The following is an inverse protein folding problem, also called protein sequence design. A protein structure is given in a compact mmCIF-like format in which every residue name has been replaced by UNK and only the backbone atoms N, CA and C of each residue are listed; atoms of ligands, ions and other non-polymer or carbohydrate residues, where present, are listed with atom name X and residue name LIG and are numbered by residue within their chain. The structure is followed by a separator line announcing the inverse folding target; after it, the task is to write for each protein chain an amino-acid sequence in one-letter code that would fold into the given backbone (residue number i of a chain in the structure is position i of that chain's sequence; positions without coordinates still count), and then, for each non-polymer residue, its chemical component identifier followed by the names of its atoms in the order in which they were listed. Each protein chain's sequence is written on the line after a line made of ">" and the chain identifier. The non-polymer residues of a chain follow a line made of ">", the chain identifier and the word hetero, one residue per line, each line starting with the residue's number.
data_IF_158669359281
#
_entry.id   IF_158669359281
#
_cell.length_a   1.000
_cell.length_b   1.000
_cell.length_c   1.000
_cell.angle_alpha   90.00
_cell.angle_beta   90.00
_cell.angle_gamma   90.00
#
_symmetry.space_group_name_H-M   'P 1'
#
loop_
_entity.id
_entity.type
_entity.pdbx_description
1 polymer ?
#
# COMPACT_ATOMS: atom_id res chain seq x y z
N UNK A 1 21.56 0.43 -10.74
CA UNK A 1 20.96 0.83 -10.10
C UNK A 1 20.01 0.33 -9.94
N UNK A 2 19.72 -0.31 -8.85
CA UNK A 2 18.48 -1.66 -8.33
C UNK A 2 17.59 -0.42 -7.15
N UNK A 3 16.33 -1.35 -7.37
CA UNK A 3 15.62 -1.33 -6.66
C UNK A 3 14.74 -1.64 -5.65
N UNK A 4 14.08 -1.60 -4.62
CA UNK A 4 13.44 -2.05 -3.78
C UNK A 4 11.75 -1.82 -3.90
N UNK A 5 11.37 -2.85 -4.03
CA UNK A 5 9.88 -2.87 -4.13
C UNK A 5 9.01 -2.81 -2.58
N UNK A 6 8.62 -2.40 -2.17
CA UNK A 6 7.20 -2.56 -1.11
C UNK A 6 6.09 -2.35 -1.61
N UNK A 7 5.78 -3.81 -1.35
CA UNK A 7 4.32 -3.92 -2.03
C UNK A 7 3.25 -4.30 -0.38
N UNK A 8 2.43 -3.93 -0.37
CA UNK A 8 1.32 -4.31 0.92
C UNK A 8 -0.21 -4.21 -0.11
N UNK A 9 -0.73 -5.41 0.13
CA UNK A 9 -2.24 -5.42 -0.11
C UNK A 9 -3.70 -5.71 1.14
N UNK A 10 -3.99 -4.59 0.04
CA UNK A 10 -4.88 -3.64 1.45
C UNK A 10 -6.43 -4.22 0.87
N UNK A 11 -7.37 -3.90 2.16
CA UNK A 11 -8.59 -3.37 0.99
C UNK A 11 -8.86 -1.77 0.50
N UNK A 12 -9.97 -1.61 0.11
CA UNK A 12 -10.37 -0.32 0.07
C UNK A 12 -10.63 0.63 0.52
N UNK A 13 -10.82 0.19 2.33
CA UNK A 13 -10.66 1.53 2.78
C UNK A 13 -9.26 1.94 3.70
N UNK A 14 -8.52 1.15 3.18
CA UNK A 14 -7.13 1.06 3.70
C UNK A 14 -6.61 1.89 2.75
N UNK A 15 -6.84 1.77 1.13
CA UNK A 15 -5.56 2.24 -0.03
C UNK A 15 -5.71 3.59 0.18
N UNK A 16 -6.07 4.19 0.13
CA UNK A 16 -5.89 5.74 0.37
C UNK A 16 -5.00 6.05 1.53
N UNK A 17 -5.19 5.67 2.57
CA UNK A 17 -3.92 5.90 3.62
C UNK A 17 -3.02 5.39 3.43
N UNK A 18 -2.51 3.86 2.62
CA UNK A 18 -1.62 3.33 2.44
C UNK A 18 -0.84 3.80 1.27
N UNK A 19 -1.68 4.30 0.09
CA UNK A 19 -0.78 5.33 -0.93
C UNK A 19 -0.12 6.69 -0.63
N UNK A 20 -0.62 7.23 0.52
CA UNK A 20 -0.58 8.41 1.32
C UNK A 20 0.77 8.26 2.15
N UNK A 21 1.06 7.21 2.73
CA UNK A 21 2.18 6.78 3.27
C UNK A 21 3.36 6.53 2.63
N UNK A 22 2.84 5.68 2.08
CA UNK A 22 4.39 4.80 0.99
C UNK A 22 4.39 5.45 -0.03
N UNK A 23 3.83 6.73 -0.58
CA UNK A 23 4.78 7.93 -1.71
C UNK A 23 5.78 9.09 -0.68
N UNK A 24 5.61 8.68 0.57
CA UNK A 24 6.00 10.06 1.22
C UNK A 24 7.84 8.91 1.37
N UNK A 25 7.87 7.99 1.02
CA UNK A 25 8.95 7.00 0.79
C UNK A 25 9.55 6.30 -0.33
N UNK A 26 8.62 6.27 -1.31
CA UNK A 26 8.68 5.80 -2.57
C UNK A 26 9.46 6.49 -3.49
N UNK A 27 9.87 6.51 -4.57
CA UNK A 27 10.33 7.86 -5.92
C UNK A 27 9.52 7.63 -6.57
N UNK A 28 8.52 9.09 -7.08
CA UNK A 28 7.95 9.02 -7.54
C UNK A 28 6.05 8.72 -7.33
N UNK A 29 5.99 8.25 -6.63
CA UNK A 29 4.73 7.80 -5.93
C UNK A 29 4.87 6.73 -5.75
N UNK A 30 3.64 6.05 -6.34
CA UNK A 30 3.28 4.52 -6.26
C UNK A 30 2.02 4.13 -7.46
N UNK A 31 2.32 2.44 -7.40
CA UNK A 31 1.15 1.76 -8.42
C UNK A 31 0.56 1.35 -7.28
N UNK A 32 -0.98 1.20 -7.96
CA UNK A 32 -2.13 0.36 -7.40
C UNK A 32 -2.65 -0.44 -8.31
N UNK A 33 -2.83 -1.96 -8.02
CA UNK A 33 -3.43 -2.48 -8.76
C UNK A 33 -4.59 -3.11 -8.05
N UNK A 34 -5.96 -3.87 -8.77
CA UNK A 34 -7.01 -4.16 -8.43
C UNK A 34 -6.42 -6.03 -9.00
N UNK A 35 -6.76 -6.58 -7.84
CA UNK A 35 -6.04 -7.94 -8.03
C UNK A 35 -7.08 -8.84 -8.33
N UNK A 36 -8.38 -8.15 -8.67
CA UNK A 36 -9.61 -9.67 -8.64
C UNK A 36 -10.26 -9.36 -10.15
N UNK A 37 -10.21 -8.02 -11.00
CA UNK A 37 -10.26 -8.54 -12.30
C UNK A 37 -9.78 -9.26 -13.12
N UNK A 38 -10.92 -10.55 -13.45
CA UNK A 38 -10.61 -11.30 -14.13
C UNK A 38 -10.78 -11.16 -16.13
N UNK A 39 -10.35 -11.31 -16.64
CA UNK A 39 -10.06 -11.01 -18.56
C UNK A 39 -11.66 -11.35 -19.01
N UNK A 40 -12.90 -12.29 -18.27
CA UNK A 40 -13.80 -12.59 -18.55
C UNK A 40 -15.33 -11.38 -17.85
N UNK A 41 -14.61 -10.20 -17.32
CA UNK A 41 -15.14 -8.93 -16.95
C UNK A 41 -14.98 -7.98 -17.34
N UNK A 42 -14.11 -8.31 -18.51
CA UNK A 42 -13.73 -7.00 -19.92
C UNK A 42 -14.81 -6.37 -20.42
N UNK A 43 -15.68 -7.02 -20.76
CA UNK A 43 -16.72 -7.58 -22.04
C UNK A 43 -17.63 -6.87 -22.28
N UNK A 44 -18.87 -7.18 -20.51
CA UNK A 44 -20.50 -6.25 -20.92
C UNK A 44 -20.45 -5.65 -19.63
N UNK A 45 -20.13 -5.09 -18.60
CA UNK A 45 -20.88 -4.74 -17.35
C UNK A 45 -19.57 -3.81 -16.74
N UNK A 46 -20.12 -3.43 -15.58
CA UNK A 46 -20.17 -2.59 -14.37
C UNK A 46 -18.51 -3.70 -13.70
N UNK A 47 -17.74 -2.40 -13.54
CA UNK A 47 -16.37 -3.38 -12.84
C UNK A 47 -16.87 -3.06 -11.32
N UNK A 48 -16.89 -4.37 -10.58
CA UNK A 48 -17.07 -4.90 -9.44
C UNK A 48 -16.11 -3.52 -8.56
N UNK A 49 -16.42 -3.18 -7.36
CA UNK A 49 -15.28 -3.26 -6.81
C UNK A 49 -14.38 -3.78 -6.22
N UNK A 50 -13.11 -3.33 -6.30
CA UNK A 50 -11.80 -4.19 -6.14
C UNK A 50 -11.85 -4.56 -4.53
N UNK A 51 -11.63 -6.18 -4.05
CA UNK A 51 -11.58 -6.64 -2.87
C UNK A 51 -10.45 -6.50 -1.90
N UNK A 52 -9.93 -6.24 -2.77
CA UNK A 52 -7.96 -6.49 -2.78
C UNK A 52 -7.38 -4.73 -3.36
N UNK A 53 -6.70 -4.66 -3.27
CA UNK A 53 -5.42 -3.48 -3.98
C UNK A 53 -4.29 -3.85 -3.25
N UNK A 54 -3.61 -4.20 -4.25
CA UNK A 54 -1.48 -3.91 -4.26
C UNK A 54 -1.23 -3.00 -4.94
N UNK A 55 -0.90 -1.89 -3.18
CA UNK A 55 0.08 -0.97 -3.66
C UNK A 55 1.35 -0.80 -3.61
N UNK A 56 2.30 -0.83 -4.55
CA UNK A 56 3.25 -0.60 -4.82
C UNK A 56 4.60 0.82 -4.75
N UNK A 57 5.68 0.65 -3.86
CA UNK A 57 6.48 2.43 -3.51
C UNK A 57 7.62 1.27 -4.14
N UNK A 58 8.62 2.28 -4.81
CA UNK A 58 9.81 1.60 -5.35
C UNK A 58 10.95 2.43 -4.25
N UNK A 59 12.06 2.43 -3.80
CA UNK A 59 13.36 2.82 -3.36
C UNK A 59 13.89 2.67 -3.41
N UNK A 60 15.52 3.82 -4.06
CA UNK A 60 16.66 3.42 -4.56
C UNK A 60 17.26 2.67 -3.63
N UNK A 61 18.03 1.90 -3.80
CA UNK A 61 19.00 0.57 -3.04
C UNK A 61 20.25 1.37 -3.09
N UNK A 62 20.31 2.36 -1.37
CA UNK A 62 21.50 2.73 -1.63
C UNK A 62 21.45 2.74 0.09
N UNK A 63 22.43 4.00 0.37
CA UNK A 63 23.18 4.01 1.67
C UNK A 63 22.17 4.36 2.19
N UNK A 64 20.62 5.12 2.00
CA UNK A 64 19.75 5.70 2.71
C UNK A 64 18.78 4.54 2.76
N UNK A 65 18.69 3.75 1.99
CA UNK A 65 17.83 2.63 1.97
C UNK A 65 17.40 1.19 3.17
N UNK A 66 18.49 1.33 3.89
CA UNK A 66 18.07 1.03 5.74
C UNK A 66 17.14 1.94 6.43
N UNK A 67 17.21 3.01 6.23
CA UNK A 67 17.05 4.18 7.26
C UNK A 67 15.71 4.34 6.86
N UNK A 68 15.32 4.78 5.39
CA UNK A 68 14.16 4.99 4.34
C UNK A 68 13.30 3.53 4.78
N UNK A 69 13.45 2.32 5.13
CA UNK A 69 12.83 1.15 5.24
C UNK A 69 12.43 0.99 6.71
N UNK A 70 13.29 1.22 7.91
CA UNK A 70 12.82 1.02 9.18
C UNK A 70 12.24 2.49 9.84
N UNK A 71 12.22 3.62 9.08
CA UNK A 71 10.87 4.69 9.49
C UNK A 71 9.58 4.43 8.67
N UNK A 72 9.73 3.56 7.29
CA UNK A 72 8.08 2.95 7.07
C UNK A 72 7.97 2.02 7.92
N UNK A 73 8.70 1.14 8.82
CA UNK A 73 7.89 -0.17 9.17
C UNK A 73 7.59 0.14 10.52
N UNK A 74 8.18 1.70 11.13
CA UNK A 74 7.81 2.52 12.23
C UNK A 74 6.27 2.94 11.96
N UNK A 75 6.18 3.58 11.09
CA UNK A 75 5.08 4.21 10.37
C UNK A 75 4.05 2.97 10.45
N UNK A 76 4.42 2.43 9.50
CA UNK A 76 3.03 1.25 9.35
C UNK A 76 2.70 0.99 10.57
N UNK A 77 3.17 0.35 11.74
CA UNK A 77 3.10 0.07 12.91
C UNK A 77 2.23 1.21 13.79
N UNK A 78 2.54 2.33 13.46
CA UNK A 78 1.37 3.42 14.07
C UNK A 78 0.28 3.12 13.03
N UNK A 79 0.26 2.80 11.46
CA UNK A 79 -0.88 2.86 11.26
C UNK A 79 -2.01 1.47 12.01
N UNK A 80 -1.27 0.55 12.36
CA UNK A 80 -1.38 -0.51 12.72
C UNK A 80 -2.52 -0.96 14.04
N UNK A 81 -2.16 -0.06 14.48
CA UNK A 81 -2.16 0.72 15.73
C UNK A 81 -3.42 2.24 15.85
N UNK A 82 -3.78 2.20 14.97
CA UNK A 82 -5.30 3.10 15.01
C UNK A 82 -6.19 2.36 15.09
N UNK A 83 -6.40 1.28 15.11
CA UNK A 83 -7.27 -0.01 15.61
C UNK A 83 -7.17 -0.72 16.83
N UNK A 84 -7.19 0.35 18.04
CA UNK A 84 -7.54 -0.87 19.17
C UNK A 84 -9.55 -0.46 19.45
N UNK A 85 -10.56 -1.21 19.84
CA UNK A 85 -11.48 -0.92 20.65
C UNK A 85 -11.36 0.15 21.71
N UNK A 86 -13.17 0.51 21.72
CA UNK A 86 -12.63 1.17 23.26
C UNK A 86 -12.84 0.75 25.02
N UNK A 87 -12.96 1.23 25.79
CA UNK A 87 -12.45 0.73 27.07
C UNK A 87 -13.74 0.55 27.75
N UNK A 88 -14.53 -0.51 28.43
CA UNK A 88 -15.60 -0.79 28.83
C UNK A 88 -15.48 -0.45 30.16
N UNK A 89 -16.48 -0.07 31.26
CA UNK A 89 -17.29 1.13 31.30
C UNK A 89 -17.03 1.89 32.43
#
# INVERSE_FOLDING_TARGET
>A
MDWIEVTLSVDGEAAEAVADLLQRYGHQGVAIEQDDITPDKWDDGEVPPAQRLTIRAYLPDDERAPEAKAQLESALGYMNMMYPMPKPS
#
